data_IF_966356621147
#
_entry.id   IF_966356621147
#
_cell.length_a   1.000
_cell.length_b   1.000
_cell.length_c   1.000
_cell.angle_alpha   90.00
_cell.angle_beta   90.00
_cell.angle_gamma   90.00
#
_symmetry.space_group_name_H-M   'P 1'
#
loop_
_entity.id
_entity.type
_entity.pdbx_description
1 polymer ?
#
# COMPACT_ATOMS: atom_id res chain seq x y z
N UNK A 1 -33.92 33.95 15.25
CA UNK A 1 -33.23 34.22 14.16
C UNK A 1 -31.73 33.86 14.57
N UNK A 2 -31.32 34.90 14.86
CA UNK A 2 -29.83 35.43 15.34
C UNK A 2 -29.27 33.89 16.33
N UNK A 3 -30.09 33.60 16.99
CA UNK A 3 -29.72 32.08 18.02
C UNK A 3 -29.57 30.59 17.09
N UNK A 4 -29.78 30.82 16.18
CA UNK A 4 -29.93 29.85 14.72
C UNK A 4 -28.78 29.79 14.19
N UNK A 5 -28.97 30.73 14.07
CA UNK A 5 -27.16 31.74 13.27
C UNK A 5 -25.89 30.90 13.99
N UNK A 6 -26.01 31.94 15.44
CA UNK A 6 -24.81 31.23 16.35
C UNK A 6 -24.94 29.95 16.46
N UNK A 7 -26.02 29.26 16.46
CA UNK A 7 -25.62 27.40 16.76
C UNK A 7 -25.25 26.77 15.48
N UNK A 8 -25.72 27.06 14.12
CA UNK A 8 -24.88 26.77 12.70
C UNK A 8 -23.46 26.92 12.59
N UNK A 9 -23.06 28.54 13.26
CA UNK A 9 -21.30 29.01 13.10
C UNK A 9 -21.01 27.96 14.13
N UNK A 10 -21.17 27.40 15.74
CA UNK A 10 -20.65 26.94 16.23
C UNK A 10 -19.97 25.47 16.18
N UNK A 11 -20.99 24.67 15.01
CA UNK A 11 -21.41 23.88 14.42
C UNK A 11 -20.30 23.57 13.13
N UNK A 12 -20.16 24.03 12.55
CA UNK A 12 -19.60 24.38 11.31
C UNK A 12 -18.29 24.89 11.97
N UNK A 13 -17.92 25.52 13.18
CA UNK A 13 -16.39 25.66 13.24
C UNK A 13 -15.91 24.61 14.09
N UNK A 14 -16.90 23.52 15.08
CA UNK A 14 -16.53 22.37 15.79
C UNK A 14 -15.94 21.34 14.59
N UNK A 15 -16.66 21.00 13.09
CA UNK A 15 -16.51 20.64 12.49
C UNK A 15 -15.14 20.76 11.59
N UNK A 16 -14.97 21.77 11.37
CA UNK A 16 -13.91 23.03 11.00
C UNK A 16 -12.28 21.99 11.67
N UNK A 17 -12.51 22.60 13.44
CA UNK A 17 -11.61 22.07 14.32
C UNK A 17 -11.70 20.58 14.07
N UNK A 18 -12.56 19.98 14.09
CA UNK A 18 -12.50 18.36 14.17
C UNK A 18 -11.91 17.64 12.89
N UNK A 19 -12.03 17.93 11.74
CA UNK A 19 -11.44 17.97 10.64
C UNK A 19 -10.17 18.07 10.26
N UNK A 20 -9.81 19.59 10.89
CA UNK A 20 -8.38 20.36 10.63
C UNK A 20 -7.17 19.02 12.00
N UNK A 21 -7.94 18.54 13.33
CA UNK A 21 -7.43 17.63 14.17
C UNK A 21 -7.20 16.32 13.40
N UNK A 22 -8.62 16.17 13.01
CA UNK A 22 -8.33 15.11 12.24
C UNK A 22 -7.25 14.72 10.83
N UNK A 23 -6.88 15.75 10.49
CA UNK A 23 -5.67 15.87 9.21
C UNK A 23 -4.88 16.18 9.84
N UNK A 24 -4.18 16.91 10.99
CA UNK A 24 -3.15 16.73 12.11
C UNK A 24 -2.61 15.77 12.36
N UNK A 25 -3.47 14.55 13.07
CA UNK A 25 -3.92 13.25 13.38
C UNK A 25 -3.09 12.14 12.26
N UNK A 26 -4.23 12.61 10.89
CA UNK A 26 -3.58 11.82 9.82
C UNK A 26 -1.96 12.26 9.48
N UNK A 27 -1.54 13.36 9.46
CA UNK A 27 -0.73 13.95 9.42
C UNK A 27 0.51 13.83 10.54
N UNK A 28 0.42 13.41 11.55
CA UNK A 28 1.05 13.03 12.41
C UNK A 28 1.56 11.45 12.96
N UNK A 29 0.82 10.64 11.74
CA UNK A 29 0.86 9.39 12.25
C UNK A 29 1.90 8.63 10.67
N UNK A 30 2.02 9.56 9.94
CA UNK A 30 3.18 9.50 8.63
C UNK A 30 4.12 10.26 8.35
N UNK A 31 5.27 9.44 9.41
CA UNK A 31 6.66 10.41 9.56
C UNK A 31 7.47 10.27 8.40
N UNK A 32 7.68 9.55 7.73
CA UNK A 32 8.56 9.11 6.06
C UNK A 32 9.84 9.39 6.68
N UNK A 33 10.28 10.15 6.30
CA UNK A 33 11.71 11.10 6.63
C UNK A 33 11.55 12.02 7.61
N UNK A 34 10.90 11.85 8.63
CA UNK A 34 10.80 12.74 10.02
C UNK A 34 11.08 12.20 10.68
N UNK A 35 11.53 11.14 11.07
CA UNK A 35 12.51 10.39 12.32
C UNK A 35 13.21 10.47 12.72
N UNK A 36 13.48 10.50 14.20
CA UNK A 36 14.83 10.86 14.69
C UNK A 36 15.88 9.61 14.08
N UNK A 37 16.00 8.84 13.34
CA UNK A 37 16.79 7.67 13.31
C UNK A 37 17.06 7.93 12.20
N UNK A 38 16.37 8.79 10.94
CA UNK A 38 16.87 9.64 9.86
C UNK A 38 17.87 10.53 10.47
N UNK A 39 17.34 11.47 11.00
CA UNK A 39 18.61 12.19 11.88
C UNK A 39 19.32 12.35 12.50
N UNK A 40 19.73 10.82 12.73
CA UNK A 40 20.74 10.41 14.02
C UNK A 40 21.70 9.93 12.22
N UNK A 41 21.05 9.56 11.55
CA UNK A 41 22.28 8.63 10.59
C UNK A 41 22.59 10.34 9.58
N UNK A 42 21.98 10.99 9.52
CA UNK A 42 22.36 12.82 8.84
C UNK A 42 23.52 13.25 10.08
N UNK A 43 23.70 13.33 10.98
CA UNK A 43 24.61 13.74 12.00
C UNK A 43 26.03 12.65 11.87
N UNK A 44 25.76 11.41 11.95
CA UNK A 44 26.86 10.47 11.80
C UNK A 44 27.59 11.00 10.50
N UNK A 45 27.24 11.39 9.16
CA UNK A 45 27.76 11.62 8.38
C UNK A 45 28.34 13.24 8.31
N UNK A 46 28.36 13.65 9.28
CA UNK A 46 28.53 14.73 9.20
C UNK A 46 27.82 16.16 8.53
N UNK A 47 26.53 16.07 7.75
CA UNK A 47 25.70 16.53 7.07
C UNK A 47 24.82 17.54 7.57
N UNK A 48 24.68 18.53 7.19
CA UNK A 48 23.87 19.95 7.64
C UNK A 48 22.55 19.64 7.42
N UNK A 49 21.71 20.05 8.16
CA UNK A 49 20.50 19.56 7.90
C UNK A 49 19.69 21.15 8.88
N UNK A 50 18.53 21.53 7.58
CA UNK A 50 17.95 22.54 7.61
C UNK A 50 16.09 22.02 7.83
N UNK A 51 15.63 21.40 9.47
CA UNK A 51 14.55 20.47 9.57
C UNK A 51 13.22 21.87 9.24
N UNK A 52 13.55 22.97 9.12
CA UNK A 52 12.35 23.70 9.16
C UNK A 52 12.22 23.66 7.22
N UNK A 53 13.08 23.88 6.47
CA UNK A 53 13.27 23.90 5.12
C UNK A 53 13.28 22.94 4.95
N UNK A 54 13.32 21.66 5.42
CA UNK A 54 13.74 20.37 5.11
C UNK A 54 14.72 19.75 3.95
N UNK A 55 15.64 20.19 3.91
CA UNK A 55 17.26 20.27 3.30
C UNK A 55 17.96 19.55 3.99
N UNK A 56 18.91 19.32 3.15
CA UNK A 56 20.30 18.61 3.79
C UNK A 56 21.31 19.16 2.99
N UNK A 57 22.68 19.84 3.67
CA UNK A 57 23.54 20.35 2.54
C UNK A 57 24.79 19.65 3.22
N UNK A 58 25.59 19.00 1.53
CA UNK A 58 27.11 18.48 2.67
C UNK A 58 27.40 19.08 1.09
N UNK A 59 28.78 20.10 1.37
CA UNK A 59 29.75 20.28 0.59
C UNK A 59 28.49 21.46 -0.58
N UNK A 60 28.89 21.94 -1.39
CA UNK A 60 27.88 22.38 -2.52
C UNK A 60 27.13 22.07 -2.66
N UNK A 61 26.11 20.87 -2.31
CA UNK A 61 25.43 20.64 -2.91
C UNK A 61 23.81 20.63 -2.13
N UNK A 62 23.08 20.83 -2.21
CA UNK A 62 21.58 21.18 -1.55
C UNK A 62 20.28 20.28 -1.70
N UNK A 63 20.07 19.12 -1.11
CA UNK A 63 18.84 18.16 -1.55
C UNK A 63 17.73 18.32 -0.30
N UNK A 64 16.63 18.50 -1.05
CA UNK A 64 15.22 18.17 -0.21
C UNK A 64 14.86 16.83 -0.25
N UNK A 65 14.64 16.92 1.07
CA UNK A 65 13.55 15.76 1.44
C UNK A 65 12.37 15.72 1.59
N UNK A 66 11.92 16.75 1.50
CA UNK A 66 10.57 17.62 1.08
C UNK A 66 9.94 16.12 0.54
N UNK A 67 9.02 15.60 0.80
CA UNK A 67 7.81 14.76 -0.57
C UNK A 67 8.57 13.63 -1.02
N UNK A 68 10.01 12.99 0.01
CA UNK A 68 10.65 11.82 -0.54
C UNK A 68 12.07 12.13 -1.09
N UNK A 69 12.18 12.88 -1.61
CA UNK A 69 13.51 13.83 -2.48
C UNK A 69 12.63 13.54 -3.69
N UNK A 70 10.78 13.32 -3.79
CA UNK A 70 10.37 13.43 -5.43
C UNK A 70 10.06 14.66 -5.88
N UNK A 71 9.80 15.13 -7.48
CA UNK A 71 8.70 16.69 -7.76
C UNK A 71 7.38 16.43 -7.58
N UNK A 72 6.67 17.31 -7.50
CA UNK A 72 5.60 17.20 -7.39
C UNK A 72 4.91 16.71 -8.62
N UNK A 73 5.30 16.89 -9.56
CA UNK A 73 4.68 15.89 -11.08
C UNK A 73 4.97 14.33 -10.90
N UNK A 74 5.94 14.06 -10.05
CA UNK A 74 6.20 12.81 -10.34
C UNK A 74 5.07 12.02 -9.06
N UNK A 75 5.20 12.64 -8.09
CA UNK A 75 3.96 12.56 -6.67
C UNK A 75 2.39 12.49 -7.39
N UNK A 76 2.12 13.46 -8.35
CA UNK A 76 0.61 13.61 -8.52
C UNK A 76 0.52 12.21 -9.72
N UNK A 77 1.30 12.16 -10.45
CA UNK A 77 0.83 10.55 -11.40
C UNK A 77 1.18 9.37 -11.15
N UNK A 78 2.29 9.20 -9.68
CA UNK A 78 1.92 8.18 -8.75
C UNK A 78 0.56 8.34 -7.92
N UNK A 79 0.32 9.07 -7.75
CA UNK A 79 -1.08 9.25 -6.83
C UNK A 79 -2.27 8.45 -7.50
N UNK A 80 -2.59 9.49 -9.07
CA UNK A 80 -3.19 8.53 -10.12
C UNK A 80 -2.75 7.43 -10.34
N UNK A 81 -3.74 6.27 -10.25
CA UNK A 81 -3.58 4.91 -10.41
C UNK A 81 -4.16 5.03 -11.83
N UNK A 82 -4.64 5.35 -12.61
CA UNK A 82 -4.90 5.30 -14.19
C UNK A 82 -3.62 5.95 -14.81
N UNK A 83 -3.43 6.99 -14.68
CA UNK A 83 -1.80 7.34 -15.31
C UNK A 83 -1.24 6.97 -14.98
N UNK A 84 -0.85 6.24 -13.91
CA UNK A 84 0.60 5.20 -13.39
C UNK A 84 0.37 4.13 -14.42
N UNK A 85 -0.90 3.53 -14.26
CA UNK A 85 -0.91 2.23 -15.26
C UNK A 85 -0.48 1.99 -16.51
N UNK A 86 -1.35 3.44 -17.46
CA UNK A 86 -1.10 4.05 -18.57
C UNK A 86 0.38 4.21 -18.95
N UNK A 87 0.99 5.15 -17.80
CA UNK A 87 2.34 5.25 -18.03
C UNK A 87 3.27 3.43 -18.00
N UNK A 88 2.78 2.49 -17.20
CA UNK A 88 3.71 1.70 -16.95
C UNK A 88 3.38 0.54 -18.56
N UNK A 89 2.13 0.55 -18.51
CA UNK A 89 1.35 -0.37 -20.03
C UNK A 89 2.68 -0.13 -21.09
N UNK A 90 2.44 1.48 -21.54
CA UNK A 90 3.19 1.94 -22.66
C UNK A 90 4.43 1.62 -22.87
N UNK A 91 5.30 1.78 -21.49
CA UNK A 91 6.50 0.92 -21.18
C UNK A 91 7.17 -0.58 -21.72
N UNK A 92 5.89 -1.02 -21.25
CA UNK A 92 5.81 -2.58 -21.44
C UNK A 92 6.60 -3.41 -20.13
N UNK A 93 6.12 -2.70 -19.45
CA UNK A 93 5.86 -2.78 -17.68
C UNK A 93 4.83 -4.08 -17.23
N UNK A 94 5.43 -4.70 -17.03
CA UNK A 94 4.06 -5.98 -16.65
C UNK A 94 3.19 -5.35 -15.58
N UNK A 95 1.48 -4.92 -15.88
CA UNK A 95 0.81 -4.76 -14.88
C UNK A 95 -0.57 -5.78 -15.39
N UNK A 96 -1.29 -5.35 -14.02
CA UNK A 96 -2.95 -6.11 -14.48
C UNK A 96 -3.24 -5.59 -15.79
N UNK A 97 -3.87 -6.24 -16.31
CA UNK A 97 -4.85 -5.61 -17.17
C UNK A 97 -6.20 -4.85 -16.86
N UNK A 98 -6.56 -3.95 -17.13
CA UNK A 98 -7.57 -2.61 -16.32
C UNK A 98 -7.94 -1.66 -16.97
N UNK A 99 -9.21 -1.18 -16.88
CA UNK A 99 -10.57 -0.13 -17.49
C UNK A 99 -10.45 1.05 -16.48
N UNK A 100 -9.87 2.30 -16.57
CA UNK A 100 -10.93 3.07 -16.22
C UNK A 100 -12.83 2.95 -16.29
N UNK A 101 -13.35 3.03 -15.55
CA UNK A 101 -15.16 3.25 -15.46
C UNK A 101 -15.33 4.28 -14.70
N UNK A 102 -16.78 4.58 -15.85
CA UNK A 102 -17.49 6.03 -14.95
C UNK A 102 -18.61 4.70 -14.50
N UNK A 103 -18.93 5.41 -12.85
CA UNK A 103 -19.57 4.48 -12.19
C UNK A 103 -21.03 4.63 -12.32
N UNK A 104 -21.34 5.85 -13.06
CA UNK A 104 -22.82 6.27 -13.99
C UNK A 104 -23.26 5.23 -14.66
N UNK A 105 -22.30 4.75 -15.05
CA UNK A 105 -23.00 4.12 -16.47
C UNK A 105 -23.62 2.58 -16.03
N UNK A 106 -24.43 2.21 -17.02
CA UNK A 106 -25.02 0.78 -16.32
C UNK A 106 -24.26 -0.05 -16.86
N UNK A 107 -24.67 -1.11 -15.70
CA UNK A 107 -23.97 -2.15 -16.12
C UNK A 107 -23.62 -3.55 -17.23
N UNK A 108 -24.21 -3.67 -17.88
CA UNK A 108 -24.17 -3.92 -19.37
C UNK A 108 -22.67 -3.34 -19.93
N UNK A 109 -22.94 -1.91 -19.77
CA UNK A 109 -21.64 -0.76 -21.03
C UNK A 109 -20.29 -1.62 -20.09
N UNK A 110 -20.51 -1.45 -18.79
CA UNK A 110 -19.44 -1.87 -18.31
C UNK A 110 -18.39 -3.80 -18.12
N UNK A 111 -19.51 -4.36 -18.36
CA UNK A 111 -19.19 -5.68 -18.48
C UNK A 111 -18.55 -5.86 -20.26
N UNK A 112 -19.52 -4.85 -20.81
CA UNK A 112 -18.44 -5.27 -22.52
C UNK A 112 -17.47 -4.03 -22.48
N UNK A 113 -17.66 -3.50 -21.53
CA UNK A 113 -15.51 -2.83 -21.81
C UNK A 113 -14.67 -3.99 -21.27
N UNK A 114 -15.29 -4.53 -20.28
CA UNK A 114 -14.61 -5.51 -19.56
C UNK A 114 -13.92 -7.16 -20.62
N UNK A 115 -15.07 -6.83 -21.18
CA UNK A 115 -14.92 -8.66 -22.35
C UNK A 115 -14.03 -7.63 -23.26
N UNK A 116 -14.22 -6.24 -23.93
CA UNK A 116 -13.63 -5.93 -24.95
C UNK A 116 -12.21 -5.47 -24.50
N UNK A 117 -11.67 -5.63 -23.47
CA UNK A 117 -10.68 -5.36 -22.61
C UNK A 117 -9.64 -6.63 -22.59
N UNK A 118 -10.82 -8.16 -22.38
CA UNK A 118 -10.20 -8.98 -22.55
C UNK A 118 -9.80 -9.51 -20.61
N UNK A 119 -10.18 -8.46 -19.56
CA UNK A 119 -9.93 -8.89 -18.68
C UNK A 119 -11.26 -9.94 -17.87
N UNK A 120 -10.85 -10.76 -17.36
CA UNK A 120 -10.95 -12.27 -16.90
C UNK A 120 -11.47 -11.87 -15.16
N UNK A 121 -12.37 -12.26 -15.00
CA UNK A 121 -12.71 -12.25 -13.19
C UNK A 121 -11.82 -13.85 -12.77
N UNK A 122 -11.85 -13.53 -11.22
CA UNK A 122 -12.21 -12.03 -10.64
C UNK A 122 -11.68 -10.44 -10.72
N UNK A 123 -12.40 -10.00 -10.30
CA UNK A 123 -11.77 -8.19 -10.75
C UNK A 123 -12.05 -7.86 -9.42
N UNK A 124 -11.00 -6.28 -9.13
CA UNK A 124 -11.08 -5.29 -8.29
C UNK A 124 -11.29 -4.09 -9.35
N UNK A 125 -12.18 -3.29 -7.67
CA UNK A 125 -12.07 -2.32 -8.16
C UNK A 125 -11.85 -1.42 -7.08
N UNK A 126 -11.51 0.33 -7.74
CA UNK A 126 -10.54 0.74 -6.58
C UNK A 126 -10.18 2.55 -6.81
N UNK A 127 -11.03 2.83 -6.06
CA UNK A 127 -10.77 4.64 -6.06
C UNK A 127 -9.45 4.66 -6.93
N UNK A 128 -9.45 6.03 -7.73
CA UNK A 128 -8.69 6.55 -8.87
C UNK A 128 -7.11 6.84 -7.92
N UNK A 129 -8.14 8.07 -7.18
CA UNK A 129 -6.62 8.13 -6.03
C UNK A 129 -7.45 7.95 -4.93
N UNK A 130 -7.07 6.74 -4.32
CA UNK A 130 -7.26 6.65 -3.05
C UNK A 130 -6.19 6.19 -2.24
N UNK A 131 -5.94 6.08 -0.86
CA UNK A 131 -4.57 5.76 -0.16
C UNK A 131 -5.33 4.70 0.78
N UNK A 132 -4.50 3.95 1.62
CA UNK A 132 -4.24 2.49 2.47
C UNK A 132 -5.92 1.98 2.13
N UNK A 133 -5.97 1.75 0.88
CA UNK A 133 -6.45 0.67 0.78
C UNK A 133 -8.39 0.84 0.88
N UNK A 134 -8.51 2.34 1.13
CA UNK A 134 -9.77 2.32 1.45
C UNK A 134 -10.74 2.40 0.34
N UNK A 135 -11.94 1.90 0.34
CA UNK A 135 -12.62 1.30 -0.75
C UNK A 135 -12.24 0.71 -1.80
N UNK A 136 -11.17 -0.31 -1.59
CA UNK A 136 -10.77 -1.25 -2.24
C UNK A 136 -11.71 -2.34 -2.40
N UNK A 137 -12.48 -2.56 -3.35
CA UNK A 137 -12.93 -3.71 -3.63
C UNK A 137 -12.55 -5.11 -4.39
N UNK A 138 -12.01 -6.51 -3.74
CA UNK A 138 -11.65 -7.47 -4.52
C UNK A 138 -12.53 -8.65 -4.02
N UNK A 139 -12.30 -9.45 -4.89
CA UNK A 139 -13.01 -10.89 -4.96
C UNK A 139 -14.66 -10.87 -5.67
N UNK A 140 -14.26 -10.01 -6.83
CA UNK A 140 -15.42 -9.49 -7.47
C UNK A 140 -16.29 -10.75 -9.09
N UNK A 141 -16.44 -11.83 -8.21
CA UNK A 141 -16.13 -13.05 -9.15
C UNK A 141 -17.52 -12.84 -10.27
N UNK A 142 -19.05 -12.51 -9.93
CA UNK A 142 -19.82 -12.43 -10.34
C UNK A 142 -20.30 -10.98 -10.87
N UNK A 143 -21.32 -10.94 -11.80
CA UNK A 143 -22.44 -9.88 -12.12
C UNK A 143 -22.86 -9.46 -11.13
N UNK A 144 -24.03 -9.70 -10.08
CA UNK A 144 -24.20 -9.68 -8.97
C UNK A 144 -23.29 -8.48 -8.39
N UNK A 145 -22.28 -9.30 -7.78
CA UNK A 145 -21.03 -8.91 -7.25
C UNK A 145 -20.65 -7.37 -7.95
N UNK A 146 -20.79 -7.53 -8.94
CA UNK A 146 -20.21 -5.96 -9.76
C UNK A 146 -21.26 -5.15 -9.90
N UNK A 147 -22.55 -5.07 -9.86
CA UNK A 147 -24.01 -4.79 -9.56
C UNK A 147 -23.44 -3.59 -8.01
N UNK A 148 -23.47 -4.47 -7.44
CA UNK A 148 -23.88 -4.16 -5.49
C UNK A 148 -21.76 -3.60 -5.64
N UNK A 149 -20.88 -3.58 -6.18
CA UNK A 149 -19.54 -2.90 -5.73
C UNK A 149 -20.06 -1.49 -6.49
N UNK A 150 -20.13 -1.63 -7.58
CA UNK A 150 -21.00 0.09 -8.44
C UNK A 150 -21.96 0.65 -7.18
N UNK A 151 -23.19 0.11 -7.22
CA UNK A 151 -23.81 0.72 -6.35
C UNK A 151 -23.29 1.31 -4.74
N UNK A 152 -22.67 0.90 -4.44
CA UNK A 152 -21.91 1.36 -3.50
C UNK A 152 -20.85 1.95 -3.66
N UNK A 153 -19.82 2.26 -4.57
CA UNK A 153 -18.58 3.45 -4.57
C UNK A 153 -19.58 4.66 -5.57
N UNK A 154 -20.14 4.58 -6.04
CA UNK A 154 -21.22 5.45 -7.12
C UNK A 154 -21.51 6.53 -6.09
N UNK A 155 -21.83 6.20 -5.04
CA UNK A 155 -22.35 7.39 -3.77
C UNK A 155 -21.17 8.27 -3.74
N UNK A 156 -19.80 7.45 -3.55
CA UNK A 156 -18.52 8.23 -3.37
C UNK A 156 -18.10 9.55 -4.48
N UNK A 157 -17.81 7.95 -5.68
CA UNK A 157 -16.76 8.35 -6.59
C UNK A 157 -17.79 8.28 -7.99
N UNK A 158 -17.32 9.59 -8.84
CA UNK A 158 -17.35 9.39 -10.21
C UNK A 158 -16.73 8.55 -10.75
N UNK A 159 -15.62 8.30 -11.39
CA UNK A 159 -15.13 7.09 -11.93
C UNK A 159 -13.72 6.25 -10.71
N UNK A 160 -13.80 5.41 -11.44
CA UNK A 160 -13.02 4.06 -10.80
C UNK A 160 -12.03 3.55 -11.69
N UNK A 161 -10.81 2.42 -10.98
CA UNK A 161 -10.35 1.75 -11.91
C UNK A 161 -10.51 0.24 -11.41
N UNK A 162 -11.21 0.06 -12.79
CA UNK A 162 -11.21 -1.74 -12.80
C UNK A 162 -10.25 -2.50 -12.84
N UNK A 163 -9.65 -3.46 -12.35
CA UNK A 163 -8.95 -4.48 -13.04
C UNK A 163 -8.76 -5.99 -12.74
N UNK A 164 -7.93 -6.15 -13.56
CA UNK A 164 -7.93 -8.15 -13.18
C UNK A 164 -6.83 -8.67 -11.94
N UNK A 165 -8.01 -9.31 -10.98
CA UNK A 165 -7.40 -9.81 -10.29
C UNK A 165 -6.50 -10.58 -10.18
N UNK A 166 -5.20 -10.35 -9.71
CA UNK A 166 -3.72 -11.33 -9.70
C UNK A 166 -3.64 -11.94 -8.38
N UNK A 167 -3.31 -13.20 -8.61
CA UNK A 167 -2.61 -14.20 -7.17
C UNK A 167 -1.45 -13.73 -6.99
N UNK A 168 -1.02 -14.24 -5.72
CA UNK A 168 0.48 -14.21 -6.06
C UNK A 168 0.76 -13.48 -4.29
N UNK A 169 1.84 -13.28 -3.50
CA UNK A 169 2.18 -13.23 -2.70
C UNK A 169 2.65 -11.35 -3.28
N UNK A 170 2.31 -10.54 -2.18
CA UNK A 170 2.39 -9.01 -2.29
C UNK A 170 4.08 -8.48 -1.69
N UNK A 171 4.93 -8.48 -2.45
CA UNK A 171 6.01 -7.56 -2.06
C UNK A 171 5.98 -5.93 -2.34
N UNK A 172 6.58 -5.45 -0.86
CA UNK A 172 6.94 -3.79 -1.12
C UNK A 172 8.47 -3.81 -1.26
N UNK A 173 9.04 -3.29 -2.54
CA UNK A 173 10.06 -3.09 -3.01
C UNK A 173 10.27 -1.88 -2.83
N UNK A 174 10.80 -1.01 -2.00
CA UNK A 174 11.64 0.63 -1.53
C UNK A 174 12.77 0.83 -2.58
N UNK A 175 12.55 1.81 -3.33
CA UNK A 175 13.89 2.24 -4.70
C UNK A 175 14.15 3.73 -4.03
N UNK A 176 15.61 3.64 -3.61
CA UNK A 176 15.87 5.31 -3.82
C UNK A 176 17.15 5.51 -4.49
N UNK A 177 17.26 6.74 -5.10
CA UNK A 177 17.98 6.72 -6.11
C UNK A 177 18.97 5.54 -7.03
N UNK A 178 17.51 5.20 -7.85
CA UNK A 178 18.44 4.40 -8.79
C UNK A 178 18.94 3.01 -8.06
N UNK A 179 18.91 2.76 -6.87
CA UNK A 179 19.22 1.24 -5.82
C UNK A 179 17.84 0.94 -5.36
N UNK A 180 18.06 -0.34 -5.11
CA UNK A 180 17.33 -1.39 -3.98
C UNK A 180 17.22 -1.07 -2.86
N UNK A 181 16.82 -0.55 -1.51
CA UNK A 181 16.98 -0.53 -0.62
C UNK A 181 16.58 -1.72 0.19
N UNK A 182 15.43 -1.52 0.11
CA UNK A 182 15.08 -3.03 0.96
C UNK A 182 13.62 -3.35 -0.43
N UNK A 183 13.66 -5.33 0.50
CA UNK A 183 12.55 -5.96 -0.14
C UNK A 183 11.59 -6.34 1.10
N UNK A 184 10.47 -6.19 0.88
CA UNK A 184 9.86 -6.71 2.27
C UNK A 184 8.28 -7.15 1.41
N UNK A 185 8.10 -8.81 2.02
CA UNK A 185 6.93 -9.57 1.84
C UNK A 185 5.76 -9.17 2.90
N UNK A 186 4.90 -9.07 2.55
CA UNK A 186 3.61 -8.75 3.10
C UNK A 186 2.83 -9.94 3.00
N UNK A 187 2.24 -10.58 3.67
CA UNK A 187 1.59 -11.73 3.84
C UNK A 187 -0.20 -11.01 4.43
N UNK A 188 -1.21 -11.49 4.32
CA UNK A 188 -2.49 -11.48 4.61
C UNK A 188 -2.69 -11.84 5.70
N UNK A 189 -3.18 -11.13 6.93
CA UNK A 189 -3.28 -11.28 7.91
C UNK A 189 -3.75 -13.06 8.72
N UNK A 190 -3.58 -13.66 9.15
CA UNK A 190 -3.76 -15.16 9.90
C UNK A 190 -2.90 -15.65 10.76
N UNK A 191 -4.24 -16.35 11.24
CA UNK A 191 -3.68 -17.47 12.62
C UNK A 191 -3.65 -18.89 12.76
N UNK A 192 -2.56 -19.29 13.49
CA UNK A 192 -2.26 -20.83 13.44
C UNK A 192 -2.96 -21.58 14.14
N UNK A 193 -3.79 -22.31 13.88
CA UNK A 193 -4.15 -23.12 14.63
C UNK A 193 -3.33 -24.61 15.53
N UNK A 194 -3.75 -24.44 16.72
CA UNK A 194 -2.98 -25.25 18.14
C UNK A 194 -3.78 -26.52 18.19
N UNK A 195 -4.96 -26.49 17.85
CA UNK A 195 -6.01 -27.63 18.42
C UNK A 195 -6.69 -27.34 19.49
N UNK A 196 -6.52 -25.94 20.17
CA UNK A 196 -7.18 -25.74 21.54
C UNK A 196 -7.94 -24.74 21.39
N UNK A 197 -7.35 -23.72 21.11
CA UNK A 197 -8.35 -22.00 20.67
C UNK A 197 -9.18 -22.13 19.61
N UNK A 198 -10.02 -21.21 19.82
CA UNK A 198 -10.91 -20.95 18.64
C UNK A 198 -10.03 -19.49 17.88
N UNK A 199 -10.63 -19.35 16.55
CA UNK A 199 -10.44 -18.55 15.98
C UNK A 199 -10.02 -16.88 16.72
N UNK A 200 -11.20 -16.88 17.03
CA UNK A 200 -11.20 -15.60 18.11
C UNK A 200 -9.79 -15.36 18.57
N UNK A 201 -10.18 -16.60 19.80
CA UNK A 201 -8.65 -16.46 20.63
C UNK A 201 -7.31 -16.09 19.91
N UNK A 202 -7.36 -17.08 18.98
CA UNK A 202 -6.58 -17.33 18.51
C UNK A 202 -5.83 -15.74 17.78
N UNK A 203 -6.58 -15.22 17.34
CA UNK A 203 -6.64 -13.77 16.92
C UNK A 203 -6.64 -12.61 18.42
N UNK A 204 -7.09 -12.73 19.26
CA UNK A 204 -6.53 -12.01 20.59
C UNK A 204 -5.20 -12.39 20.93
N UNK A 205 -5.14 -13.35 21.14
CA UNK A 205 -3.54 -14.36 21.58
C UNK A 205 -2.44 -13.34 20.32
N UNK A 206 -2.54 -13.48 19.10
CA UNK A 206 -1.68 -12.95 18.18
C UNK A 206 -1.98 -10.99 18.70
N UNK A 207 -2.93 -10.71 18.66
CA UNK A 207 -2.79 -9.17 18.97
C UNK A 207 -2.33 -9.13 19.96
N UNK A 208 -2.21 -9.63 21.52
CA UNK A 208 -1.26 -9.25 22.49
C UNK A 208 0.23 -9.45 22.28
N UNK A 209 0.39 -10.67 20.98
CA UNK A 209 2.28 -10.89 21.04
C UNK A 209 2.15 -9.55 20.04
N UNK A 210 1.49 -8.53 19.17
CA UNK A 210 2.03 -8.08 17.90
C UNK A 210 1.77 -6.63 18.99
N UNK A 211 1.13 -6.07 20.09
CA UNK A 211 1.45 -5.06 20.78
C UNK A 211 2.37 -5.41 21.39
N UNK A 212 3.03 -6.28 21.96
CA UNK A 212 4.03 -6.44 22.46
C UNK A 212 5.44 -6.19 22.33
N UNK A 213 5.33 -6.39 20.74
CA UNK A 213 6.00 -5.94 19.17
C UNK A 213 6.57 -4.89 18.85
N UNK A 214 5.69 -3.81 19.41
CA UNK A 214 5.46 -2.46 18.87
C UNK A 214 4.46 -2.68 17.27
N UNK A 215 4.00 -3.78 17.01
CA UNK A 215 3.24 -4.38 15.10
C UNK A 215 2.19 -4.17 15.86
N UNK A 216 1.49 -3.30 14.42
CA UNK A 216 0.15 -3.22 14.31
C UNK A 216 -0.93 -4.49 14.59
N UNK A 217 -1.80 -4.29 15.06
CA UNK A 217 -2.74 -5.42 15.66
C UNK A 217 -3.91 -5.46 13.94
N UNK A 218 -4.24 -6.62 14.73
CA UNK A 218 -5.34 -7.23 13.32
C UNK A 218 -6.85 -6.47 14.04
N UNK A 219 -7.25 -5.62 13.06
CA UNK A 219 -8.48 -5.12 13.55
C UNK A 219 -9.60 -4.87 12.45
N UNK A 220 -9.49 -5.32 11.10
CA UNK A 220 -10.58 -5.71 10.17
C UNK A 220 -10.54 -7.07 10.26
N UNK A 221 -11.60 -8.16 10.98
CA UNK A 221 -11.57 -9.36 10.69
C UNK A 221 -13.25 -9.20 9.82
N UNK A 222 -12.72 -9.87 8.69
CA UNK A 222 -13.69 -10.45 7.93
C UNK A 222 -14.54 -12.13 8.12
N UNK A 223 -15.11 -11.98 8.78
CA UNK A 223 -15.53 -12.97 9.17
C UNK A 223 -16.74 -13.96 7.77
N UNK A 224 -16.70 -13.30 6.51
CA UNK A 224 -17.67 -13.99 5.39
C UNK A 224 -15.74 -14.50 4.90
N UNK A 225 -15.04 -13.84 4.46
CA UNK A 225 -13.62 -14.64 4.26
C UNK A 225 -13.26 -15.71 5.46
N UNK A 226 -13.61 -15.98 6.41
CA UNK A 226 -13.30 -17.05 7.19
C UNK A 226 -14.14 -18.05 6.76
N UNK A 227 -15.40 -17.72 6.73
CA UNK A 227 -16.49 -18.67 6.41
C UNK A 227 -16.18 -19.51 4.64
N UNK A 228 -15.37 -18.53 3.95
CA UNK A 228 -15.37 -19.10 2.25
C UNK A 228 -13.79 -20.34 2.73
N UNK A 229 -12.94 -20.07 3.89
CA UNK A 229 -12.33 -20.83 3.91
C UNK A 229 -12.93 -22.38 5.00
N UNK A 230 -14.17 -22.46 5.26
CA UNK A 230 -15.01 -23.03 5.63
C UNK A 230 -15.01 -22.98 7.60
N UNK A 231 -14.53 -21.96 7.73
CA UNK A 231 -14.74 -21.82 9.69
C UNK A 231 -15.56 -20.58 9.93
N UNK A 232 -15.33 -20.31 11.17
CA UNK A 232 -16.26 -19.20 11.67
C UNK A 232 -15.55 -18.89 12.74
N UNK A 233 -15.67 -17.90 13.95
CA UNK A 233 -14.92 -17.12 14.65
C UNK A 233 -14.96 -18.32 15.99
N UNK A 234 -15.66 -19.26 15.96
CA UNK A 234 -15.86 -20.40 16.98
C UNK A 234 -14.57 -21.45 16.53
N UNK A 235 -14.26 -21.79 15.39
CA UNK A 235 -13.65 -22.71 14.78
C UNK A 235 -12.42 -22.95 15.87
N UNK A 236 -12.11 -24.30 15.88
CA UNK A 236 -10.91 -24.90 16.43
C UNK A 236 -9.94 -25.30 15.27
N UNK A 237 -9.06 -24.33 14.52
CA UNK A 237 -8.60 -25.12 13.60
C UNK A 237 -7.50 -25.97 14.46
N UNK A 238 -6.70 -27.28 13.52
CA UNK A 238 -5.98 -28.09 13.85
C UNK A 238 -4.93 -27.44 13.66
N UNK A 239 -3.61 -28.13 14.52
CA UNK A 239 -2.32 -27.92 14.43
C UNK A 239 -1.56 -27.25 13.87
N UNK A 240 -1.18 -26.00 13.56
CA UNK A 240 -0.05 -25.83 11.94
C UNK A 240 -0.95 -25.30 11.45
N UNK A 241 -2.68 -25.47 11.03
CA UNK A 241 -3.34 -25.15 9.85
C UNK A 241 -3.59 -23.84 9.94
N UNK A 242 -3.24 -22.65 9.05
CA UNK A 242 -3.11 -21.28 8.71
C UNK A 242 -4.34 -21.22 8.40
N UNK A 243 -5.18 -20.28 9.01
CA UNK A 243 -6.83 -19.72 8.68
C UNK A 243 -6.66 -17.74 8.63
N UNK A 244 -6.93 -17.46 7.31
CA UNK A 244 -6.59 -16.02 6.46
C UNK A 244 -7.56 -15.39 7.54
N UNK A 245 -7.74 -14.11 8.05
CA UNK A 245 -8.44 -13.50 8.76
C UNK A 245 -8.71 -12.46 7.91
N UNK A 246 -8.84 -12.14 6.97
CA UNK A 246 -9.09 -10.79 5.62
C UNK A 246 -8.16 -11.37 4.60
N UNK A 247 -8.79 -10.28 3.01
CA UNK A 247 -8.70 -10.90 2.23
C UNK A 247 -7.37 -9.30 2.04
N UNK A 248 -7.68 -9.03 2.74
CA UNK A 248 -7.09 -7.15 2.36
C UNK A 248 -5.10 -7.16 2.99
N UNK A 249 -4.10 -7.14 2.53
CA UNK A 249 -2.93 -7.04 2.59
C UNK A 249 -2.41 -5.62 2.83
N UNK A 250 -3.07 -5.36 4.07
CA UNK A 250 -2.65 -3.97 5.04
C UNK A 250 -1.85 -4.34 5.91
N UNK A 251 -0.63 -3.44 6.16
CA UNK A 251 0.20 -3.25 7.60
C UNK A 251 -0.27 -2.32 8.58
N UNK A 252 -1.49 -1.56 8.63
CA UNK A 252 -2.47 -1.01 9.28
C UNK A 252 -3.59 -1.92 10.10
N UNK A 253 -3.62 -3.05 8.94
CA UNK A 253 -4.65 -3.97 9.40
C UNK A 253 -3.95 -6.12 10.31
N UNK A 254 -2.63 -5.13 10.71
CA UNK A 254 -1.86 -6.32 11.42
C UNK A 254 -1.12 -7.84 9.96
N UNK A 255 -1.37 -7.23 9.11
CA UNK A 255 -0.64 -8.19 8.14
C UNK A 255 1.25 -8.40 8.19
N UNK A 256 1.48 -9.83 8.14
CA UNK A 256 2.56 -9.96 8.06
C UNK A 256 3.88 -9.47 7.53
N UNK A 257 4.60 -9.30 7.99
CA UNK A 257 6.22 -8.72 7.23
C UNK A 257 7.32 -9.94 7.33
N UNK A 258 7.96 -10.00 6.63
CA UNK A 258 9.08 -10.47 6.26
C UNK A 258 10.03 -9.88 5.32
N UNK A 259 11.62 -9.61 5.40
CA UNK A 259 12.51 -9.36 4.52
C UNK A 259 12.91 -10.42 3.46
N UNK A 260 13.36 -9.64 2.47
CA UNK A 260 13.58 -10.85 1.60
C UNK A 260 15.13 -10.43 1.10
N UNK A 261 15.98 -10.96 1.56
CA UNK A 261 17.69 -10.38 1.27
C UNK A 261 18.02 -10.29 -0.30
N UNK A 262 18.52 -9.51 -0.47
CA UNK A 262 18.74 -8.70 -1.73
C UNK A 262 19.03 -9.47 -2.81
N UNK A 263 20.30 -10.18 -2.22
CA UNK A 263 21.06 -11.26 -2.97
C UNK A 263 20.37 -12.49 -3.66
N UNK A 264 18.93 -12.45 -3.08
CA UNK A 264 18.48 -13.73 -3.77
C UNK A 264 17.49 -13.27 -4.91
N UNK A 265 17.17 -12.08 -5.07
CA UNK A 265 16.28 -11.14 -6.28
C UNK A 265 17.15 -10.89 -7.35
N UNK A 266 16.61 -11.82 -8.13
CA UNK A 266 17.15 -12.14 -9.46
C UNK A 266 17.61 -10.28 -10.21
N UNK A 267 18.74 -10.53 -11.23
CA UNK A 267 19.05 -9.43 -11.97
C UNK A 267 17.74 -8.25 -12.77
N UNK A 268 16.87 -9.33 -13.47
CA UNK A 268 16.11 -8.94 -14.10
C UNK A 268 14.84 -8.43 -13.47
N UNK A 269 14.31 -9.23 -12.23
CA UNK A 269 13.51 -8.45 -11.37
C UNK A 269 13.93 -6.83 -10.44
N UNK A 270 14.80 -6.94 -10.32
CA UNK A 270 15.83 -5.48 -9.97
C UNK A 270 15.99 -4.83 -11.28
N UNK A 271 15.87 -5.04 -12.32
CA UNK A 271 15.85 -4.32 -13.41
C UNK A 271 14.61 -3.77 -13.94
N UNK A 272 13.24 -4.60 -14.03
CA UNK A 272 12.48 -4.44 -13.79
C UNK A 272 11.99 -2.96 -12.88
N UNK A 273 12.20 -3.27 -11.64
CA UNK A 273 11.71 -2.45 -10.52
C UNK A 273 12.62 -1.07 -10.74
N UNK A 274 14.04 -0.92 -11.03
CA UNK A 274 14.12 0.64 -11.54
C UNK A 274 13.92 0.88 -12.70
N UNK A 275 13.81 0.04 -13.90
CA UNK A 275 12.55 0.81 -14.95
C UNK A 275 11.78 1.58 -14.71
N UNK A 276 10.58 0.95 -13.40
CA UNK A 276 9.61 1.72 -12.67
C UNK A 276 9.73 2.85 -12.75
N UNK A 277 10.95 3.25 -11.47
CA UNK A 277 11.14 4.51 -11.55
C UNK A 277 11.23 5.12 -12.10
N UNK A 278 12.01 5.04 -13.23
CA UNK A 278 12.59 5.61 -14.60
C UNK A 278 11.74 6.11 -15.11
N UNK A 279 10.43 5.07 -15.55
CA UNK A 279 9.45 5.50 -16.29
C UNK A 279 8.71 6.87 -15.61
N UNK A 280 8.43 6.72 -14.55
CA UNK A 280 7.81 7.32 -13.67
C UNK A 280 8.88 8.73 -13.09
N UNK A 281 9.68 8.75 -13.73
CA UNK A 281 10.38 10.27 -13.28
C UNK A 281 10.65 10.25 -11.65
N UNK A 282 10.45 9.25 -10.76
CA UNK A 282 10.68 8.92 -9.58
C UNK A 282 11.94 8.68 -8.97
N UNK A 283 12.38 9.41 -7.87
CA UNK A 283 13.47 8.94 -6.95
C UNK A 283 13.58 8.06 -6.17
N UNK A 284 12.58 8.32 -5.20
CA UNK A 284 12.20 7.47 -3.93
C UNK A 284 10.82 7.13 -4.02
N UNK A 285 10.52 5.70 -3.86
CA UNK A 285 9.32 4.55 -4.39
C UNK A 285 9.35 3.80 -3.48
N UNK A 286 7.68 3.51 -3.44
CA UNK A 286 7.69 1.74 -2.85
C UNK A 286 7.05 1.73 -3.80
N UNK A 287 7.02 0.35 -4.54
CA UNK A 287 6.36 -0.39 -5.87
C UNK A 287 5.95 -1.37 -5.07
N UNK A 288 4.60 -1.81 -5.10
CA UNK A 288 3.73 -2.87 -4.69
C UNK A 288 3.68 -4.24 -6.11
N UNK A 289 4.09 -4.85 -5.84
CA UNK A 289 4.93 -6.05 -6.98
C UNK A 289 3.81 -7.29 -6.39
N UNK A 290 3.20 -7.62 -6.88
CA UNK A 290 2.48 -9.28 -6.90
C UNK A 290 3.07 -10.40 -8.01
N UNK A 291 4.11 -11.60 -7.10
CA UNK A 291 4.29 -13.08 -7.63
C UNK A 291 4.08 -14.04 -6.70
N UNK A 292 4.38 -14.68 -7.22
CA UNK A 292 4.49 -16.78 -6.53
C UNK A 292 6.15 -17.03 -5.51
N UNK A 293 6.84 -15.91 -6.26
CA UNK A 293 7.75 -15.63 -5.40
C UNK A 293 9.17 -14.78 -5.89
N UNK A 294 9.40 -13.51 -5.23
CA UNK A 294 10.28 -12.82 -5.99
C UNK A 294 11.92 -13.22 -5.90
N UNK A 295 11.85 -14.47 -5.72
CA UNK A 295 13.41 -15.09 -5.73
C UNK A 295 13.79 -16.07 -6.67
N UNK A 296 12.83 -15.99 -8.13
CA UNK A 296 12.19 -16.60 -9.26
C UNK A 296 12.16 -15.30 -10.21
N UNK A 297 12.93 -15.05 -11.67
CA UNK A 297 12.49 -14.26 -12.49
C UNK A 297 10.98 -13.81 -13.23
N UNK A 298 10.69 -12.85 -13.00
CA UNK A 298 9.27 -12.83 -13.33
C UNK A 298 9.34 -13.02 -14.83
N UNK A 299 8.50 -13.14 -15.27
CA UNK A 299 7.84 -12.94 -16.68
C UNK A 299 6.43 -12.54 -16.18
N UNK A 300 6.14 -13.22 -17.96
CA UNK A 300 4.38 -12.24 -17.99
C UNK A 300 3.36 -12.43 -17.41
N UNK A 301 3.17 -13.79 -17.11
CA UNK A 301 2.03 -14.32 -16.09
C UNK A 301 2.37 -14.74 -14.68
N UNK A 302 3.66 -14.02 -14.12
CA UNK A 302 3.77 -14.56 -12.39
C UNK A 302 4.61 -13.03 -12.34
N UNK A 303 4.49 -11.99 -12.51
CA UNK A 303 5.33 -10.98 -12.22
C UNK A 303 4.12 -9.46 -12.49
N UNK A 304 3.79 -8.85 -11.43
CA UNK A 304 3.31 -7.67 -11.92
C UNK A 304 3.08 -6.56 -11.03
N UNK A 305 3.31 -5.43 -11.62
CA UNK A 305 3.69 -4.08 -10.70
C UNK A 305 1.95 -3.48 -10.83
N UNK A 306 1.50 -3.89 -9.27
CA UNK A 306 0.17 -3.26 -8.72
C UNK A 306 0.01 -1.41 -8.37
N UNK A 307 1.17 -1.05 -7.84
CA UNK A 307 1.04 0.26 -7.86
C UNK A 307 2.50 0.90 -7.47
N UNK A 308 2.39 2.11 -7.70
CA UNK A 308 3.90 2.87 -7.17
C UNK A 308 3.58 3.89 -6.27
N UNK A 309 4.25 3.97 -5.07
CA UNK A 309 3.84 5.14 -4.17
C UNK A 309 4.82 5.76 -4.33
N UNK A 310 4.75 7.15 -4.39
CA UNK A 310 5.98 8.16 -4.72
C UNK A 310 5.77 8.82 -3.49
N UNK A 311 5.37 8.73 -2.17
CA UNK A 311 6.04 8.97 -0.61
C UNK A 311 5.72 7.90 -0.01
N UNK A 312 6.34 6.69 -0.51
CA UNK A 312 6.13 5.40 0.29
C UNK A 312 6.42 6.05 1.74
N UNK A 313 5.62 4.84 3.04
CA UNK A 313 5.95 4.31 4.20
C UNK A 313 7.13 3.49 4.39
N UNK A 314 8.12 4.31 5.21
CA UNK A 314 9.62 3.59 6.16
C UNK A 314 9.51 3.06 7.14
N UNK A 315 8.01 3.17 7.54
CA UNK A 315 8.44 2.53 8.94
C UNK A 315 7.97 0.72 8.73
N UNK A 316 7.64 0.56 7.94
CA UNK A 316 7.72 -0.97 7.59
C UNK A 316 8.84 -1.56 7.46
N UNK A 317 9.94 -0.63 6.87
CA UNK A 317 10.88 -0.80 6.78
C UNK A 317 12.15 -0.87 8.12
N UNK A 318 11.65 0.15 8.51
CA UNK A 318 12.46 0.62 10.36
C UNK A 318 12.20 -0.82 10.94
N UNK A 319 10.90 -1.17 11.24
CA UNK A 319 10.45 -2.23 12.23
C UNK A 319 10.93 -3.43 12.32
N UNK A 320 11.26 -3.99 10.97
CA UNK A 320 11.93 -5.40 11.13
C UNK A 320 13.61 -5.04 11.72
N UNK A 321 13.61 -6.01 12.68
CA UNK A 321 15.63 -5.74 13.56
C UNK A 321 16.20 -5.93 12.50
N UNK A 322 17.28 -5.08 13.19
CA UNK A 322 19.25 -6.07 12.54
C UNK A 322 18.82 -5.08 11.06
N UNK A 323 18.47 -4.52 10.42
CA UNK A 323 18.69 -3.55 9.56
C UNK A 323 18.36 -1.80 9.13
N UNK A 324 19.56 -1.06 9.14
CA UNK A 324 20.04 -0.10 8.99
C UNK A 324 19.31 0.62 7.71
N UNK A 325 18.06 0.65 7.93
CA UNK A 325 17.58 1.28 6.69
C UNK A 325 18.19 3.22 6.01
N UNK A 326 17.90 3.79 6.83
CA UNK A 326 18.34 4.84 7.10
C UNK A 326 19.64 5.31 6.63
N UNK A 327 20.56 4.72 6.93
CA UNK A 327 22.25 4.65 6.69
C UNK A 327 22.28 4.33 5.10
N UNK A 328 21.24 3.20 4.44
CA UNK A 328 21.97 3.02 3.22
C UNK A 328 20.75 4.42 2.14
N UNK A 329 20.35 4.93 2.47
CA UNK A 329 19.42 5.75 1.93
C UNK A 329 20.63 7.82 2.39
N UNK A 330 21.17 7.90 3.36
CA UNK A 330 21.90 8.71 3.64
C UNK A 330 23.15 8.14 2.83
N UNK A 331 23.51 7.61 2.70
CA UNK A 331 24.98 6.64 1.99
C UNK A 331 24.56 7.22 0.43
N UNK A 332 23.12 7.50 0.09
CA UNK A 332 23.18 7.14 -1.33
C UNK A 332 22.40 8.97 -2.02
N UNK A 333 22.46 9.37 -0.57
CA UNK A 333 21.51 11.15 -1.20
C UNK A 333 22.65 12.15 -1.84
N UNK A 334 23.93 11.83 -2.08
CA UNK A 334 24.72 12.81 -2.54
C UNK A 334 25.32 12.05 -4.07
N UNK A 335 25.34 10.85 -4.41
CA UNK A 335 25.84 9.92 -5.26
C UNK A 335 24.97 10.35 -6.55
#
# INVERSE_FOLDING_TARGET
MILIIVIFLIIFLCFYLLNNILKKKLNENYQGFLTQDFYDEIDKKNYTIDKDKRIIIYNDKIISYNKHFNSDISIINAKDKFITSNLLSKNNIPIPPYLKIDLSSNVENIQKQIKNANIKYPVVIKPINGTFGIDVMTDIETKKELIYTINLLKTKYKDAMLEQQISGDCYRIFVFNNNIIDVIKREKPYVIGDNNNTIKQLIDLRNIEQKKMDLMEVKNISEIYIRKQGYNMNSIPSSGEKVYICNVINMHNGARISRIPLEKIPQKNIDLFLKVNKVMDIKCSGLDFLSDDITIEYDINNGKILEVNGTPDTEIHQKIKNYNFFEKIVDLMFN
#
